data_IF_612286108855
#
_entry.id   IF_612286108855
#
_cell.length_a   1.000
_cell.length_b   1.000
_cell.length_c   1.000
_cell.angle_alpha   90.00
_cell.angle_beta   90.00
_cell.angle_gamma   90.00
#
_symmetry.space_group_name_H-M   'P 1'
#
loop_
_entity.id
_entity.type
_entity.pdbx_description
1 polymer ?
#
# COMPACT_ATOMS: atom_id res chain seq x y z
N UNK A 1 43.75 49.88 44.90
CA UNK A 1 42.39 49.71 44.67
C UNK A 1 41.80 49.30 43.14
N UNK A 2 43.08 49.06 42.15
CA UNK A 2 42.75 48.90 41.30
C UNK A 2 42.56 47.34 40.23
N UNK A 3 42.73 46.46 41.07
CA UNK A 3 42.69 44.89 40.93
C UNK A 3 41.12 44.11 40.78
N UNK A 4 40.15 45.15 41.64
CA UNK A 4 38.90 44.62 41.52
C UNK A 4 37.69 45.39 40.43
N UNK A 5 38.38 46.09 39.78
CA UNK A 5 37.32 46.66 38.82
C UNK A 5 37.38 46.26 37.45
N UNK A 6 39.00 45.83 37.33
CA UNK A 6 39.22 44.63 36.32
C UNK A 6 38.19 43.83 36.12
N UNK A 7 38.30 43.27 36.87
CA UNK A 7 37.61 41.20 37.40
C UNK A 7 36.13 41.41 37.05
N UNK A 8 35.67 42.42 37.49
CA UNK A 8 34.15 43.36 37.60
C UNK A 8 33.91 43.57 35.62
N UNK A 9 34.82 44.24 35.50
CA UNK A 9 34.45 44.76 33.72
C UNK A 9 34.52 43.11 32.72
N UNK A 10 35.48 42.33 33.18
CA UNK A 10 35.58 40.96 32.40
C UNK A 10 34.21 40.37 32.51
N UNK A 11 33.84 40.35 34.19
CA UNK A 11 32.55 38.89 33.89
C UNK A 11 31.25 40.06 33.08
N UNK A 12 31.35 41.28 33.15
CA UNK A 12 30.13 41.63 32.57
C UNK A 12 30.22 41.77 31.46
N UNK A 13 31.11 42.02 30.60
CA UNK A 13 31.94 41.42 28.94
C UNK A 13 31.27 40.28 28.74
N UNK A 14 31.77 38.99 29.17
CA UNK A 14 31.59 38.01 28.57
C UNK A 14 30.11 37.17 28.64
N UNK A 15 29.19 38.53 29.87
CA UNK A 15 27.97 37.88 30.00
C UNK A 15 26.94 38.67 28.42
N UNK A 16 27.65 39.52 28.23
CA UNK A 16 26.66 40.53 26.65
C UNK A 16 26.77 39.96 25.75
N UNK A 17 27.87 38.50 25.49
CA UNK A 17 28.07 38.11 24.25
C UNK A 17 27.65 36.55 24.23
N UNK A 18 26.56 36.35 25.37
CA UNK A 18 25.84 34.73 25.53
C UNK A 18 23.78 35.45 25.04
N UNK A 19 24.01 36.47 24.65
CA UNK A 19 22.31 37.33 24.46
C UNK A 19 22.51 37.73 22.76
N UNK A 20 23.56 37.20 21.93
CA UNK A 20 23.39 37.44 20.38
C UNK A 20 22.92 36.40 20.13
N UNK A 21 22.05 35.59 19.86
CA UNK A 21 20.97 34.62 19.55
C UNK A 21 21.81 34.48 17.92
N UNK A 22 22.95 34.05 17.27
CA UNK A 22 23.28 33.45 16.05
C UNK A 22 22.48 32.85 15.37
N UNK A 23 21.55 32.84 14.40
CA UNK A 23 20.78 32.58 13.78
C UNK A 23 21.90 31.21 13.06
N UNK A 24 22.22 30.17 13.76
CA UNK A 24 23.16 29.15 12.52
C UNK A 24 22.64 27.79 12.40
N UNK A 25 21.13 28.07 11.94
CA UNK A 25 20.56 26.98 11.16
C UNK A 25 19.70 28.10 9.93
N UNK A 26 20.29 27.52 8.67
CA UNK A 26 19.44 28.35 7.50
C UNK A 26 17.80 27.89 7.93
N UNK A 27 17.09 28.26 7.02
CA UNK A 27 15.34 28.08 7.07
C UNK A 27 15.22 26.90 6.49
N UNK A 28 14.61 25.72 7.10
CA UNK A 28 14.42 24.48 6.47
C UNK A 28 14.00 24.25 4.76
N UNK A 29 13.36 25.03 4.46
CA UNK A 29 13.53 25.49 2.67
C UNK A 29 14.80 25.64 2.15
N UNK A 30 15.66 25.82 2.33
CA UNK A 30 16.90 25.64 2.39
C UNK A 30 17.81 24.65 2.19
N UNK A 31 17.63 23.64 3.12
CA UNK A 31 17.78 22.07 3.01
C UNK A 31 17.22 21.35 2.18
N UNK A 32 16.08 22.28 1.43
CA UNK A 32 15.18 21.12 0.69
C UNK A 32 15.67 21.92 -0.67
N UNK A 33 16.81 21.07 -1.09
CA UNK A 33 17.52 20.94 -2.69
C UNK A 33 16.80 19.68 -3.20
N UNK A 34 16.02 20.98 -4.35
CA UNK A 34 15.61 19.48 -5.47
C UNK A 34 16.56 18.60 -5.77
N UNK A 35 16.27 17.63 -5.95
CA UNK A 35 17.16 16.47 -6.57
C UNK A 35 17.90 16.99 -7.52
N UNK A 36 19.88 17.23 -7.31
CA UNK A 36 20.33 16.90 -8.84
C UNK A 36 20.02 15.63 -8.90
N UNK A 37 19.21 15.83 -10.26
CA UNK A 37 19.76 14.04 -10.75
C UNK A 37 21.32 14.50 -10.87
N UNK A 38 21.79 13.30 -10.19
CA UNK A 38 22.69 12.32 -10.57
C UNK A 38 22.48 11.45 -12.02
N UNK A 39 22.59 12.58 -13.26
CA UNK A 39 22.88 11.87 -14.43
C UNK A 39 24.64 10.63 -13.99
N UNK A 40 24.05 9.60 -13.48
CA UNK A 40 24.60 8.70 -14.00
C UNK A 40 24.95 8.57 -15.48
N UNK A 41 26.42 9.26 -16.16
CA UNK A 41 26.27 9.26 -17.40
C UNK A 41 27.21 7.94 -17.58
N UNK A 42 25.79 6.81 -18.11
CA UNK A 42 26.24 5.72 -18.21
C UNK A 42 26.37 5.51 -19.52
N UNK A 43 27.55 5.45 -21.01
CA UNK A 43 27.22 5.09 -22.35
C UNK A 43 26.23 4.36 -23.02
N UNK A 44 25.36 4.12 -21.87
CA UNK A 44 24.07 3.25 -23.19
C UNK A 44 23.57 4.67 -23.83
N UNK A 45 23.62 4.32 -25.09
CA UNK A 45 22.40 4.82 -26.01
C UNK A 45 21.35 5.37 -25.19
N UNK A 46 20.95 5.87 -25.04
CA UNK A 46 19.94 6.97 -23.85
C UNK A 46 18.45 6.13 -24.42
N UNK A 47 18.09 5.31 -23.42
CA UNK A 47 17.04 4.38 -23.79
C UNK A 47 15.75 4.94 -23.77
N UNK A 48 15.56 6.54 -23.39
CA UNK A 48 14.40 7.14 -23.79
C UNK A 48 14.44 7.68 -25.29
N UNK A 49 15.61 8.01 -25.69
CA UNK A 49 16.08 7.99 -27.14
C UNK A 49 15.72 6.93 -28.20
N UNK A 50 15.54 5.71 -27.46
CA UNK A 50 15.39 4.43 -28.42
C UNK A 50 14.05 4.52 -28.01
N UNK A 51 13.43 4.48 -27.25
CA UNK A 51 11.88 4.71 -26.78
C UNK A 51 11.44 5.72 -27.93
N UNK A 52 11.72 6.95 -27.94
CA UNK A 52 11.30 7.95 -28.37
C UNK A 52 11.42 7.86 -29.83
N UNK A 53 12.22 7.26 -30.46
CA UNK A 53 12.73 6.46 -32.20
C UNK A 53 11.52 5.44 -32.36
N UNK A 54 10.87 4.34 -31.52
CA UNK A 54 10.40 3.52 -31.63
C UNK A 54 8.74 3.79 -31.48
N UNK A 55 8.03 4.74 -30.86
CA UNK A 55 7.32 5.07 -30.50
C UNK A 55 6.34 5.31 -31.76
N UNK A 56 5.05 4.43 -31.81
CA UNK A 56 3.70 4.96 -32.79
C UNK A 56 3.92 6.09 -33.17
N UNK A 57 3.69 6.79 -34.59
CA UNK A 57 3.23 7.96 -34.75
C UNK A 57 2.21 9.07 -34.27
N UNK A 58 2.37 10.36 -33.88
CA UNK A 58 1.38 10.67 -33.65
C UNK A 58 1.45 10.32 -31.64
N UNK A 59 2.20 9.60 -30.92
CA UNK A 59 2.61 9.15 -29.70
C UNK A 59 3.76 10.02 -29.07
N UNK A 60 3.43 10.43 -27.69
CA UNK A 60 4.72 10.93 -26.50
C UNK A 60 4.75 9.72 -25.89
N UNK A 61 5.94 9.88 -25.08
CA UNK A 61 6.08 8.97 -23.43
C UNK A 61 5.05 9.43 -22.48
N UNK A 62 4.72 8.69 -21.94
CA UNK A 62 3.55 8.97 -20.88
C UNK A 62 3.99 8.39 -19.53
N UNK A 63 4.40 9.08 -18.61
CA UNK A 63 4.35 8.16 -17.02
C UNK A 63 3.33 7.43 -16.73
N UNK A 64 3.43 6.84 -15.65
CA UNK A 64 2.06 5.97 -15.19
C UNK A 64 1.66 7.02 -13.80
N UNK A 65 0.54 6.97 -13.24
CA UNK A 65 -0.04 7.33 -12.34
C UNK A 65 0.87 6.98 -10.61
N UNK A 66 0.53 5.63 -10.87
CA UNK A 66 1.73 4.80 -9.62
C UNK A 66 2.44 3.77 -10.46
N UNK A 67 2.94 2.74 -9.54
CA UNK A 67 3.46 3.11 -8.32
C UNK A 67 4.42 4.51 -8.18
N UNK A 68 4.53 5.70 -7.30
CA UNK A 68 5.56 6.91 -6.86
C UNK A 68 6.70 6.43 -7.89
N UNK A 69 7.39 7.51 -8.89
CA UNK A 69 8.79 7.13 -9.06
C UNK A 69 8.90 6.08 -10.03
N UNK A 70 8.05 5.57 -11.06
CA UNK A 70 8.71 4.94 -11.83
C UNK A 70 8.37 5.84 -13.29
N UNK A 71 8.96 5.74 -14.04
CA UNK A 71 9.38 6.58 -15.41
C UNK A 71 8.32 6.10 -16.80
N UNK A 72 8.45 6.58 -17.45
CA UNK A 72 8.12 5.88 -18.73
C UNK A 72 8.42 5.08 -19.56
N UNK A 73 9.23 4.77 -19.48
CA UNK A 73 10.36 3.43 -19.57
C UNK A 73 11.03 2.81 -18.58
N UNK A 74 10.83 2.07 -18.67
CA UNK A 74 11.21 1.17 -17.44
C UNK A 74 12.24 -0.17 -17.75
N UNK A 75 13.27 -0.47 -17.35
CA UNK A 75 14.27 -1.41 -17.37
C UNK A 75 13.82 -2.76 -16.80
N UNK A 76 14.03 -3.76 -17.11
CA UNK A 76 13.23 -4.94 -16.82
C UNK A 76 13.92 -6.28 -17.63
N UNK A 77 14.36 -7.24 -17.26
CA UNK A 77 14.15 -8.40 -17.67
C UNK A 77 13.18 -9.21 -17.64
N UNK A 78 12.57 -9.29 -18.97
CA UNK A 78 11.36 -9.86 -18.95
C UNK A 78 11.50 -11.72 -19.40
N UNK A 79 12.71 -12.18 -20.18
CA UNK A 79 12.58 -13.59 -20.54
C UNK A 79 13.42 -14.34 -19.68
N UNK A 80 14.03 -13.44 -18.66
CA UNK A 80 15.27 -14.37 -18.04
C UNK A 80 16.45 -14.67 -18.51
N UNK A 81 17.19 -13.57 -19.62
CA UNK A 81 18.43 -14.30 -20.11
C UNK A 81 19.60 -13.18 -19.59
N UNK A 82 19.16 -12.13 -18.07
CA UNK A 82 19.83 -11.54 -17.85
C UNK A 82 20.08 -9.89 -18.42
N UNK A 83 19.63 -10.10 -19.63
CA UNK A 83 19.83 -8.42 -20.33
C UNK A 83 18.25 -7.68 -20.24
N UNK A 84 18.69 -6.65 -19.98
CA UNK A 84 16.83 -5.82 -19.96
C UNK A 84 16.23 -5.23 -21.29
N UNK A 85 15.11 -6.16 -21.31
CA UNK A 85 13.96 -4.99 -22.28
C UNK A 85 14.02 -3.72 -21.60
N UNK A 86 13.57 -2.63 -22.18
CA UNK A 86 13.10 -1.61 -22.45
C UNK A 86 11.47 -1.48 -22.41
N UNK A 87 10.68 -1.58 -21.29
CA UNK A 87 9.32 -1.57 -21.28
C UNK A 87 8.67 0.23 -21.37
N UNK A 88 8.29 -0.05 -22.63
CA UNK A 88 8.16 2.01 -22.81
C UNK A 88 6.45 1.62 -22.67
N UNK A 89 5.76 3.19 -22.50
CA UNK A 89 4.59 3.39 -21.66
C UNK A 89 4.58 4.55 -22.71
N UNK A 90 3.38 4.59 -23.62
CA UNK A 90 2.82 6.07 -24.34
C UNK A 90 1.32 6.02 -24.35
N UNK A 91 1.04 7.45 -24.81
CA UNK A 91 -0.08 8.14 -25.04
C UNK A 91 -0.37 8.85 -26.65
N UNK A 92 -1.25 8.70 -27.20
CA UNK A 92 -1.73 8.98 -28.58
C UNK A 92 -1.94 10.35 -28.18
N UNK A 93 -1.04 11.02 -29.11
CA UNK A 93 -1.79 12.75 -29.01
C UNK A 93 -3.08 12.84 -30.22
N UNK A 94 -3.20 11.79 -31.34
CA UNK A 94 -4.01 11.95 -32.05
C UNK A 94 -5.18 11.60 -31.69
N UNK A 95 -5.47 10.18 -31.22
CA UNK A 95 -6.95 9.52 -31.00
C UNK A 95 -7.35 9.59 -29.11
N UNK A 96 -8.01 9.84 -29.34
CA UNK A 96 -8.98 10.35 -28.00
C UNK A 96 -8.24 9.96 -26.33
N UNK A 97 -7.13 10.17 -26.29
CA UNK A 97 -5.77 10.12 -25.06
C UNK A 97 -5.44 8.67 -25.64
N UNK A 98 -5.90 7.49 -26.12
CA UNK A 98 -5.27 6.14 -26.21
C UNK A 98 -3.87 6.37 -25.66
N UNK A 99 -3.71 4.84 -24.52
CA UNK A 99 -2.93 4.94 -23.81
C UNK A 99 -2.08 3.71 -24.50
N UNK A 100 -1.00 3.09 -23.78
CA UNK A 100 -0.66 1.43 -24.48
C UNK A 100 0.87 1.51 -23.91
N UNK A 101 1.35 0.19 -24.22
CA UNK A 101 2.89 -0.12 -23.97
C UNK A 101 3.19 -0.98 -25.00
N UNK A 102 4.65 -1.27 -24.80
CA UNK A 102 5.40 -1.56 -25.77
C UNK A 102 6.70 -2.17 -25.36
N UNK A 103 7.55 -3.23 -25.06
CA UNK A 103 8.63 -4.08 -25.11
C UNK A 103 9.59 -3.78 -26.15
N UNK A 104 10.96 -3.44 -26.08
CA UNK A 104 12.10 -3.07 -26.99
C UNK A 104 12.76 -4.09 -26.32
N UNK A 105 13.98 -5.21 -26.46
CA UNK A 105 15.10 -6.26 -26.78
C UNK A 105 15.76 -5.37 -27.31
N UNK A 106 17.45 -5.84 -27.36
CA UNK A 106 18.37 -5.37 -27.82
C UNK A 106 18.96 -6.64 -28.45
N UNK A 107 18.50 -6.88 -29.60
CA UNK A 107 19.07 -7.86 -30.63
C UNK A 107 20.80 -7.45 -31.19
N UNK A 108 21.09 -8.56 -32.05
CA UNK A 108 21.97 -8.21 -32.70
C UNK A 108 22.56 -6.98 -33.74
N UNK A 109 21.21 -6.91 -34.46
CA UNK A 109 21.17 -5.65 -35.56
C UNK A 109 20.20 -4.18 -34.46
N UNK A 110 20.69 -4.16 -33.09
CA UNK A 110 20.03 -3.33 -32.45
C UNK A 110 18.60 -3.65 -31.60
N UNK A 111 17.80 -2.68 -31.31
CA UNK A 111 16.49 -2.86 -30.98
C UNK A 111 15.42 -3.04 -31.24
N UNK A 112 14.76 -4.12 -30.94
CA UNK A 112 13.47 -4.58 -31.72
C UNK A 112 12.47 -4.46 -30.86
N UNK A 113 11.22 -4.64 -31.33
CA UNK A 113 9.92 -4.28 -30.58
C UNK A 113 9.29 -6.14 -30.50
N UNK A 114 9.01 -6.98 -29.37
CA UNK A 114 9.21 -7.99 -29.04
C UNK A 114 7.77 -8.12 -28.04
N UNK A 115 6.72 -7.01 -27.86
CA UNK A 115 5.74 -6.74 -27.58
C UNK A 115 4.88 -5.57 -27.62
N UNK A 116 4.14 -5.49 -27.70
CA UNK A 116 2.89 -4.23 -27.81
C UNK A 116 1.28 -4.75 -27.32
N UNK A 117 0.48 -3.59 -26.54
CA UNK A 117 -0.22 -3.77 -26.22
C UNK A 117 -1.26 -2.20 -26.35
N UNK A 118 -2.43 -1.97 -26.57
CA UNK A 118 -3.18 -0.47 -26.15
C UNK A 118 -4.14 -0.97 -25.50
N UNK A 119 -4.13 0.02 -24.24
CA UNK A 119 -5.22 0.14 -23.19
C UNK A 119 -6.23 0.57 -23.71
N UNK A 120 -7.10 -0.32 -22.47
CA UNK A 120 -8.56 -0.25 -23.04
C UNK A 120 -8.98 0.93 -22.12
N UNK A 121 -8.06 1.94 -21.26
CA UNK A 121 -8.14 3.59 -20.86
C UNK A 121 -7.81 4.84 -21.87
N UNK A 122 -7.83 6.01 -21.45
CA UNK A 122 -7.46 7.14 -21.75
C UNK A 122 -6.23 7.20 -21.39
N UNK A 123 -5.62 6.98 -19.75
CA UNK A 123 -4.61 6.58 -18.65
C UNK A 123 -4.40 5.84 -17.93
N UNK A 124 -2.60 5.85 -17.97
CA UNK A 124 -1.79 4.81 -17.34
C UNK A 124 -2.17 4.80 -16.16
N UNK A 125 -2.73 4.11 -15.32
CA UNK A 125 -2.94 4.21 -14.25
C UNK A 125 -2.00 3.25 -13.31
N UNK A 126 -1.31 2.67 -13.52
CA UNK A 126 -0.41 1.84 -13.45
C UNK A 126 0.09 1.59 -14.03
N UNK A 127 2.28 1.18 -13.62
CA UNK A 127 3.22 0.02 -14.27
C UNK A 127 3.94 -0.25 -13.72
N UNK A 128 4.35 -1.51 -13.68
CA UNK A 128 5.36 -2.18 -12.89
C UNK A 128 5.84 -3.35 -13.58
N UNK A 129 7.18 -4.01 -13.10
CA UNK A 129 7.43 -5.37 -13.12
C UNK A 129 8.34 -5.92 -12.20
N UNK A 130 7.30 -7.24 -11.11
CA UNK A 130 7.29 -7.60 -10.30
C UNK A 130 6.94 -9.26 -10.88
N UNK A 131 8.03 -9.97 -9.91
CA UNK A 131 7.70 -11.59 -9.64
C UNK A 131 6.53 -11.92 -9.10
N UNK A 132 5.59 -11.73 -9.87
CA UNK A 132 4.02 -11.89 -8.91
C UNK A 132 3.83 -13.61 -9.09
N UNK A 133 4.25 -14.68 -9.81
CA UNK A 133 4.43 -15.94 -10.14
C UNK A 133 5.25 -16.73 -8.76
N UNK A 134 6.19 -15.97 -8.87
CA UNK A 134 7.79 -16.75 -8.04
C UNK A 134 8.63 -17.53 -8.77
N UNK A 135 8.90 -17.48 -10.22
CA UNK A 135 9.55 -18.34 -10.68
C UNK A 135 10.92 -17.74 -11.24
N UNK A 136 11.22 -16.54 -10.48
CA UNK A 136 12.05 -16.16 -11.13
C UNK A 136 12.34 -14.77 -12.26
N UNK A 137 11.46 -15.04 -12.69
CA UNK A 137 11.01 -14.35 -13.62
C UNK A 137 10.01 -12.94 -13.39
N UNK A 138 10.31 -11.43 -13.82
CA UNK A 138 8.98 -10.20 -13.61
C UNK A 138 7.99 -10.37 -14.47
N UNK A 139 6.63 -10.28 -14.28
CA UNK A 139 5.72 -10.54 -15.11
C UNK A 139 5.40 -8.66 -14.93
N UNK A 140 5.18 -8.36 -16.09
CA UNK A 140 4.71 -6.84 -16.10
C UNK A 140 2.92 -6.82 -16.18
N UNK A 141 2.76 -5.70 -15.12
CA UNK A 141 1.89 -5.34 -14.66
C UNK A 141 1.26 -3.67 -15.09
N UNK A 142 -0.03 -3.83 -16.01
CA UNK A 142 -0.35 -2.38 -16.37
C UNK A 142 -1.70 -2.19 -15.92
N UNK A 143 -1.96 -1.42 -15.27
CA UNK A 143 -2.98 -0.57 -15.40
C UNK A 143 -3.56 0.43 -15.55
N UNK A 144 -5.09 0.24 -16.50
CA UNK A 144 -5.16 1.34 -17.35
C UNK A 144 -6.86 1.85 -16.68
N UNK A 145 -6.75 3.30 -16.94
CA UNK A 145 -8.15 4.17 -16.65
C UNK A 145 -9.04 4.55 -17.36
N UNK A 146 -9.63 4.05 -17.74
CA UNK A 146 -10.82 5.14 -18.69
C UNK A 146 -11.51 6.19 -17.77
N UNK A 147 -12.00 7.10 -18.43
CA UNK A 147 -12.30 8.24 -18.23
C UNK A 147 -13.68 7.59 -17.92
N UNK A 148 -14.44 8.30 -16.55
CA UNK A 148 -15.49 8.27 -16.11
C UNK A 148 -16.13 6.46 -15.65
N UNK A 149 -15.06 5.31 -15.79
CA UNK A 149 -15.07 4.51 -15.41
C UNK A 149 -14.77 4.01 -13.68
N UNK A 150 -16.27 3.32 -12.73
CA UNK A 150 -15.68 3.21 -11.31
C UNK A 150 -14.56 2.93 -11.14
N UNK A 151 -13.77 1.80 -11.76
CA UNK A 151 -12.81 0.76 -11.23
C UNK A 151 -11.47 0.94 -12.57
N UNK A 152 -10.34 1.15 -12.26
CA UNK A 152 -9.20 0.96 -12.97
C UNK A 152 -9.06 -0.96 -13.45
N UNK A 153 -8.31 -0.99 -14.45
CA UNK A 153 -8.28 -2.54 -15.08
C UNK A 153 -6.73 -2.77 -15.39
N UNK A 154 -6.09 -3.84 -13.99
CA UNK A 154 -5.18 -3.97 -14.69
C UNK A 154 -4.66 -5.15 -14.57
N UNK A 155 -4.20 -4.98 -16.43
CA UNK A 155 -3.76 -5.89 -17.01
C UNK A 155 -2.35 -7.14 -17.13
N UNK A 156 -2.51 -8.02 -16.55
CA UNK A 156 -0.78 -9.06 -16.21
C UNK A 156 -0.56 -9.74 -17.53
N UNK A 157 0.45 -9.35 -17.75
CA UNK A 157 1.61 -9.87 -18.29
C UNK A 157 2.72 -10.85 -18.25
N UNK A 158 3.11 -12.09 -18.89
CA UNK A 158 3.87 -12.68 -18.19
C UNK A 158 4.52 -13.65 -19.64
N UNK A 159 5.70 -14.27 -19.23
CA UNK A 159 6.52 -14.69 -20.92
C UNK A 159 6.09 -15.84 -20.63
N UNK A 160 6.07 -16.86 -22.11
CA UNK A 160 5.49 -18.21 -22.57
C UNK A 160 5.54 -18.25 -23.92
N UNK A 161 6.72 -19.16 -24.03
CA UNK A 161 7.00 -19.48 -25.43
C UNK A 161 7.53 -18.07 -26.27
N UNK A 162 8.85 -17.71 -25.61
CA UNK A 162 9.53 -16.29 -26.84
C UNK A 162 8.51 -15.26 -26.69
N UNK A 163 7.34 -14.92 -25.46
CA UNK A 163 6.22 -13.88 -25.81
C UNK A 163 5.82 -13.19 -24.61
N UNK A 164 5.56 -12.34 -24.81
CA UNK A 164 4.66 -11.83 -23.62
C UNK A 164 3.05 -12.36 -24.00
N UNK A 165 2.82 -13.23 -22.89
CA UNK A 165 1.14 -13.47 -23.16
C UNK A 165 0.29 -12.94 -21.87
N UNK A 166 -0.97 -12.29 -22.21
CA UNK A 166 -1.55 -12.01 -21.45
C UNK A 166 -2.22 -13.38 -20.37
N UNK A 167 -1.57 -13.13 -19.03
CA UNK A 167 -2.33 -14.02 -18.14
C UNK A 167 -3.45 -14.01 -17.49
N UNK A 168 -4.21 -12.39 -17.12
CA UNK A 168 -5.02 -12.26 -16.47
C UNK A 168 -5.23 -10.38 -16.60
N UNK A 169 -6.98 -10.45 -15.40
CA UNK A 169 -7.09 -8.99 -15.60
C UNK A 169 -7.35 -8.98 -14.18
N UNK A 170 -7.09 -7.69 -13.61
CA UNK A 170 -7.88 -7.58 -12.24
C UNK A 170 -8.87 -6.10 -12.04
N UNK A 171 -9.60 -6.25 -11.24
CA UNK A 171 -10.66 -4.69 -11.50
C UNK A 171 -9.89 -4.57 -10.37
N UNK A 172 -9.18 -2.86 -10.01
CA UNK A 172 -9.51 -2.34 -8.70
C UNK A 172 -9.37 -0.79 -8.47
N UNK A 173 -9.56 0.15 -7.27
CA UNK A 173 -9.29 1.22 -7.18
C UNK A 173 -8.15 1.36 -6.75
N UNK A 174 -7.56 1.29 -6.05
CA UNK A 174 -6.03 1.38 -5.40
C UNK A 174 -5.51 0.01 -5.52
N UNK A 175 -3.90 0.45 -5.90
CA UNK A 175 -3.09 -0.86 -5.70
C UNK A 175 -1.90 -1.13 -5.26
N UNK A 176 -1.57 -1.83 -5.01
CA UNK A 176 -0.01 -1.51 -4.02
C UNK A 176 0.51 -3.07 -4.68
N UNK A 177 1.90 -2.98 -5.05
CA UNK A 177 2.95 -4.16 -5.10
C UNK A 177 4.06 -4.18 -3.69
N UNK A 178 3.18 -5.49 -3.06
CA UNK A 178 4.01 -5.64 -1.72
C UNK A 178 4.81 -6.51 -1.87
N UNK A 179 6.29 -6.38 -1.28
CA UNK A 179 7.43 -7.08 -1.84
C UNK A 179 7.78 -7.00 -0.01
N UNK A 180 7.69 -8.74 0.32
CA UNK A 180 8.05 -8.89 1.61
C UNK A 180 9.29 -9.71 1.92
N UNK A 181 10.05 -8.66 2.93
CA UNK A 181 11.55 -9.65 2.90
C UNK A 181 11.53 -11.28 3.29
N UNK A 182 12.38 -12.02 2.48
CA UNK A 182 12.73 -13.65 3.05
C UNK A 182 12.02 -14.06 1.86
N UNK A 183 11.17 -13.30 1.01
CA UNK A 183 9.53 -13.82 -0.16
C UNK A 183 10.46 -13.79 -1.41
N UNK A 184 10.55 -15.21 -2.13
CA UNK A 184 10.99 -14.27 -3.70
C UNK A 184 9.59 -13.90 -4.25
N UNK A 185 8.53 -13.88 -4.10
CA UNK A 185 6.76 -13.52 -4.58
C UNK A 185 6.69 -12.31 -4.13
N UNK A 186 6.06 -11.58 -5.26
CA UNK A 186 5.72 -10.25 -4.95
C UNK A 186 3.90 -10.25 -4.83
N UNK A 187 3.49 -9.79 -3.84
CA UNK A 187 1.79 -10.13 -3.51
C UNK A 187 1.57 -8.50 -4.09
N UNK A 188 0.48 -8.34 -4.34
CA UNK A 188 -0.97 -7.74 -4.81
C UNK A 188 -2.07 -7.21 -3.98
N UNK A 189 -1.68 -6.26 -2.72
CA UNK A 189 -3.09 -5.11 -2.01
C UNK A 189 -3.84 -4.88 -3.30
N UNK A 190 -5.05 -5.13 -3.06
CA UNK A 190 -6.26 -4.48 -4.05
C UNK A 190 -7.36 -4.15 -2.77
N UNK A 191 -7.69 -2.57 -3.67
CA UNK A 191 -8.44 -1.91 -2.49
C UNK A 191 -9.28 -1.56 -3.57
N UNK A 192 -10.77 -2.06 -3.32
CA UNK A 192 -11.73 -1.79 -3.72
C UNK A 192 -13.11 -1.21 -3.08
N UNK A 193 -13.36 -0.14 -3.75
CA UNK A 193 -14.09 1.01 -2.81
C UNK A 193 -15.92 0.23 -2.99
N UNK A 194 -16.64 0.05 -1.65
CA UNK A 194 -17.34 -0.38 -1.80
C UNK A 194 -18.55 0.03 -0.79
N UNK A 195 -18.75 0.40 0.12
CA UNK A 195 -19.39 1.48 0.91
C UNK A 195 -18.97 2.76 0.74
N UNK A 196 -19.83 3.99 0.44
CA UNK A 196 -19.81 4.82 0.62
C UNK A 196 -18.22 5.12 0.12
N UNK A 197 -17.26 5.63 0.74
CA UNK A 197 -15.55 6.02 0.41
C UNK A 197 -14.89 5.25 1.20
N UNK A 198 -15.47 3.80 1.67
CA UNK A 198 -14.16 2.75 2.15
C UNK A 198 -14.29 1.63 1.34
N UNK A 199 -13.12 1.07 1.36
CA UNK A 199 -12.11 -0.02 0.85
C UNK A 199 -11.92 -1.59 1.38
N UNK A 200 -12.98 -1.50 0.26
CA UNK A 200 -12.80 -3.88 0.80
C UNK A 200 -10.95 -4.03 0.28
N UNK A 201 -10.60 -4.30 1.42
CA UNK A 201 -8.94 -4.68 0.53
C UNK A 201 -8.65 -6.25 0.83
N UNK A 202 -7.89 -6.60 0.30
CA UNK A 202 -7.43 -8.24 0.05
C UNK A 202 -6.14 -7.81 -0.37
N UNK A 203 -5.33 -8.99 0.21
CA UNK A 203 -4.20 -9.59 -0.25
C UNK A 203 -3.72 -10.80 -1.47
N UNK A 204 -3.20 -10.30 -2.58
CA UNK A 204 -3.68 -11.54 -3.64
C UNK A 204 -2.35 -12.30 -4.05
N UNK A 205 -2.00 -13.53 -3.88
CA UNK A 205 -0.90 -14.09 -4.40
C UNK A 205 -1.41 -15.21 -5.48
N UNK A 206 -0.30 -15.52 -6.46
CA UNK A 206 -0.76 -16.58 -7.51
C UNK A 206 -0.36 -18.36 -6.74
N UNK A 207 -1.10 -18.82 -6.87
CA UNK A 207 -0.53 -20.46 -6.79
C UNK A 207 -1.02 -20.95 -8.15
N UNK A 208 0.28 -21.07 -8.90
CA UNK A 208 0.09 -21.37 -10.46
C UNK A 208 -0.34 -20.51 -11.45
N UNK A 209 -1.33 -20.92 -12.13
CA UNK A 209 -2.27 -20.00 -12.60
C UNK A 209 -3.14 -18.97 -12.49
N UNK A 210 -4.00 -19.36 -11.17
CA UNK A 210 -4.36 -18.89 -10.10
C UNK A 210 -4.14 -17.51 -9.01
N UNK A 211 -5.28 -17.09 -9.27
CA UNK A 211 -4.94 -15.76 -8.02
C UNK A 211 -5.96 -16.31 -6.63
N UNK A 212 -5.23 -16.17 -5.81
CA UNK A 212 -6.11 -16.26 -4.46
C UNK A 212 -5.41 -15.36 -3.09
N UNK A 213 -6.63 -15.40 -2.26
CA UNK A 213 -5.91 -14.72 -1.00
C UNK A 213 -5.33 -15.03 -0.52
N UNK A 214 -4.12 -14.22 -0.02
CA UNK A 214 -2.57 -14.83 0.85
C UNK A 214 -2.85 -14.45 2.43
N UNK A 215 -3.61 -15.23 3.01
CA UNK A 215 -4.09 -15.40 4.00
C UNK A 215 -2.92 -15.86 4.83
N UNK A 216 -1.88 -16.44 4.92
CA UNK A 216 -0.69 -16.38 5.42
C UNK A 216 0.03 -14.94 6.31
N UNK A 217 -0.07 -14.12 5.09
CA UNK A 217 0.35 -12.98 5.64
C UNK A 217 -0.70 -11.48 5.73
N UNK A 218 -1.81 -11.86 6.13
CA UNK A 218 -2.50 -10.92 6.48
C UNK A 218 -2.82 -10.64 7.53
N UNK A 219 -2.12 -11.56 9.04
CA UNK A 219 -1.71 -10.86 10.34
C UNK A 219 -0.62 -9.22 10.15
N UNK A 220 0.14 -9.64 9.35
CA UNK A 220 1.46 -8.32 9.44
C UNK A 220 1.07 -7.31 8.68
N UNK A 221 -0.03 -7.28 7.12
CA UNK A 221 -0.61 -6.56 6.18
C UNK A 221 -1.70 -5.70 6.89
N UNK A 222 -2.65 -6.43 7.53
CA UNK A 222 -3.69 -6.02 8.01
C UNK A 222 -3.68 -5.00 9.58
N UNK A 223 -1.93 -4.80 9.53
CA UNK A 223 -1.55 -3.94 10.78
C UNK A 223 -1.99 -2.28 10.66
N UNK A 224 -1.86 -1.83 8.84
CA UNK A 224 -1.48 -0.78 8.28
C UNK A 224 -3.00 -0.55 7.91
N UNK A 225 -3.99 -1.55 7.36
CA UNK A 225 -4.96 -1.22 7.11
C UNK A 225 -6.25 -0.66 8.69
N UNK A 226 -6.01 -1.57 9.61
CA UNK A 226 -6.42 -1.39 10.86
C UNK A 226 -6.30 0.09 10.80
N UNK A 227 -5.02 0.85 11.28
CA UNK A 227 -4.38 2.12 11.66
C UNK A 227 -5.45 2.97 10.48
N UNK A 228 -5.76 2.47 9.17
CA UNK A 228 -5.97 3.59 8.06
C UNK A 228 -7.81 3.88 8.94
N UNK A 229 -8.64 2.61 9.09
CA UNK A 229 -9.42 2.61 9.67
C UNK A 229 -9.68 3.05 11.29
N UNK A 230 -9.28 2.88 12.19
CA UNK A 230 -9.07 3.62 13.13
C UNK A 230 -9.33 5.38 12.86
N UNK A 231 -8.06 5.65 11.95
CA UNK A 231 -7.90 7.43 11.45
C UNK A 231 -9.26 7.64 11.31
N UNK A 232 -9.81 6.74 10.10
CA UNK A 232 -11.06 7.30 9.54
C UNK A 232 -12.30 7.39 10.36
N UNK A 233 -11.98 6.96 11.86
CA UNK A 233 -13.14 6.31 13.22
C UNK A 233 -13.08 7.72 13.60
N UNK A 234 -11.39 8.03 13.78
CA UNK A 234 -11.06 9.57 14.83
C UNK A 234 -11.90 10.71 14.04
N UNK A 235 -11.92 10.94 12.69
CA UNK A 235 -12.56 11.65 11.63
C UNK A 235 -13.96 11.71 11.68
N UNK A 236 -14.60 10.43 11.71
CA UNK A 236 -16.17 10.15 11.15
C UNK A 236 -16.85 9.12 12.25
N UNK A 237 -16.71 9.18 13.51
CA UNK A 237 -17.25 8.00 14.48
C UNK A 237 -18.54 7.29 13.99
N UNK A 238 -19.73 8.43 13.60
CA UNK A 238 -20.90 7.76 13.30
C UNK A 238 -20.99 6.85 11.69
N UNK A 239 -20.06 7.38 11.32
CA UNK A 239 -20.01 6.14 10.24
C UNK A 239 -19.28 4.96 10.57
N UNK A 240 -20.76 3.89 10.87
CA UNK A 240 -21.20 2.50 10.28
C UNK A 240 -19.80 2.17 9.57
N UNK A 241 -20.06 2.00 8.69
CA UNK A 241 -19.16 1.57 7.34
C UNK A 241 -17.69 1.74 7.62
N UNK A 242 -17.11 2.41 8.36
CA UNK A 242 -15.78 2.50 8.90
C UNK A 242 -16.01 1.48 10.21
N UNK A 243 -16.22 1.23 11.06
CA UNK A 243 -16.45 0.20 11.75
C UNK A 243 -16.57 -1.00 11.15
N UNK A 244 -17.52 -1.87 10.65
CA UNK A 244 -17.39 -2.64 10.06
C UNK A 244 -16.07 -3.24 9.05
N UNK A 245 -15.30 -2.17 7.94
CA UNK A 245 -13.69 -2.71 7.84
C UNK A 245 -13.15 -2.54 8.98
N UNK A 246 -13.15 -1.96 9.86
CA UNK A 246 -12.16 -1.90 10.81
C UNK A 246 -12.50 -3.25 11.38
N UNK A 247 -13.48 -4.03 11.74
CA UNK A 247 -13.54 -5.31 12.17
C UNK A 247 -13.56 -6.41 11.23
N UNK A 248 -13.75 -5.97 9.92
CA UNK A 248 -12.64 -6.71 9.00
C UNK A 248 -11.08 -6.95 8.97
N UNK A 249 -10.73 -5.81 8.78
CA UNK A 249 -9.50 -5.70 9.45
C UNK A 249 -8.80 -6.54 10.55
N UNK A 250 -9.57 -6.68 11.78
CA UNK A 250 -9.22 -7.36 12.68
C UNK A 250 -9.52 -8.87 12.53
N UNK A 251 -10.76 -9.13 12.02
CA UNK A 251 -10.79 -10.52 11.63
C UNK A 251 -9.21 -11.01 10.45
N UNK A 252 -9.31 -10.35 9.71
CA UNK A 252 -8.23 -10.78 8.48
C UNK A 252 -6.20 -10.95 9.36
N UNK A 253 -5.99 -9.43 10.70
CA UNK A 253 -5.56 -9.81 11.10
C UNK A 253 -5.87 -10.62 12.41
N UNK A 254 -5.75 -11.45 12.74
CA UNK A 254 -6.55 -12.74 13.49
C UNK A 254 -6.59 -12.04 14.72
N UNK A 255 -7.28 -10.93 14.88
CA UNK A 255 -7.74 -10.18 16.17
C UNK A 255 -8.87 -10.53 16.64
N UNK A 256 -9.32 -11.50 16.76
CA UNK A 256 -11.35 -11.97 16.91
C UNK A 256 -11.87 -10.44 18.08
N UNK A 257 -11.20 -10.87 19.13
CA UNK A 257 -11.65 -10.06 20.40
C UNK A 257 -11.96 -8.39 20.13
N UNK A 258 -10.90 -7.93 18.81
CA UNK A 258 -11.06 -5.99 18.82
C UNK A 258 -12.14 -6.44 17.37
N UNK A 259 -12.40 -7.74 16.46
CA UNK A 259 -13.23 -7.40 15.89
C UNK A 259 -14.37 -7.76 16.53
N UNK A 260 -14.55 -8.45 17.20
CA UNK A 260 -16.04 -8.40 18.17
C UNK A 260 -16.05 -6.78 18.74
N UNK A 261 -15.47 -6.47 19.21
CA UNK A 261 -15.21 -5.44 19.67
C UNK A 261 -16.04 -3.63 18.92
N UNK A 262 -15.24 -3.60 17.83
CA UNK A 262 -15.58 -3.49 16.16
C UNK A 262 -16.95 -3.41 16.09
N UNK A 263 -17.64 -4.68 15.87
CA UNK A 263 -18.74 -5.08 15.22
C UNK A 263 -19.93 -4.91 16.24
N UNK A 264 -19.42 -4.61 17.75
CA UNK A 264 -20.61 -3.75 18.62
C UNK A 264 -20.77 -2.65 18.44
N UNK A 265 -19.73 -1.71 18.61
CA UNK A 265 -20.01 -0.72 18.35
C UNK A 265 -20.18 -0.09 17.06
N UNK A 266 -19.71 -0.83 15.89
CA UNK A 266 -21.12 -0.99 14.31
C UNK A 266 -22.20 -0.70 14.71
N UNK A 267 -23.10 -2.28 15.43
CA UNK A 267 -24.27 -2.49 15.69
C UNK A 267 -24.75 -1.65 16.57
N UNK A 268 -24.32 -0.64 17.17
CA UNK A 268 -24.51 0.36 18.40
C UNK A 268 -25.04 1.41 17.70
N UNK A 269 -24.43 1.79 16.58
CA UNK A 269 -24.59 2.87 15.78
C UNK A 269 -26.27 2.87 14.66
N UNK A 270 -26.90 3.72 14.59
CA UNK A 270 -28.66 3.58 13.87
C UNK A 270 -28.13 3.98 12.31
N UNK A 271 -27.80 2.69 11.61
CA UNK A 271 -27.44 2.99 10.18
C UNK A 271 -28.09 1.71 9.53
N UNK A 272 -28.44 1.77 8.48
CA UNK A 272 -28.92 0.60 7.70
C UNK A 272 -28.03 0.05 6.55
N UNK A 273 -26.57 1.16 6.75
CA UNK A 273 -25.34 0.21 5.81
C UNK A 273 -24.48 0.32 6.52
N UNK A 274 -23.38 -0.31 6.75
CA UNK A 274 -23.84 -1.88 6.21
C UNK A 274 -25.21 -2.33 6.99
N UNK A 275 -26.02 -3.51 6.51
CA UNK A 275 -26.83 -4.13 7.34
C UNK A 275 -26.31 -4.44 8.49
N UNK A 276 -27.32 -5.06 9.34
CA UNK A 276 -27.12 -6.19 10.62
C UNK A 276 -26.68 -7.32 10.23
N UNK A 277 -26.57 -8.00 9.04
CA UNK A 277 -26.38 -9.00 8.49
C UNK A 277 -24.65 -9.32 8.59
N UNK A 278 -24.14 -7.99 7.36
CA UNK A 278 -22.73 -7.88 7.43
C UNK A 278 -22.57 -8.32 8.29
N UNK A 279 -22.73 -7.44 9.60
CA UNK A 279 -21.89 -7.36 10.93
C UNK A 279 -21.96 -9.13 11.74
N UNK A 280 -23.33 -9.50 11.70
CA UNK A 280 -23.35 -10.96 11.72
C UNK A 280 -22.37 -11.86 10.77
N UNK A 281 -22.33 -11.85 9.84
CA UNK A 281 -21.27 -12.73 8.85
C UNK A 281 -20.20 -12.20 9.55
N UNK A 282 -19.23 -11.52 9.83
CA UNK A 282 -18.02 -11.30 10.41
C UNK A 282 -17.93 -11.92 11.90
N UNK A 283 -19.07 -11.72 12.21
CA UNK A 283 -19.00 -12.01 13.82
C UNK A 283 -18.71 -13.55 14.11
N UNK A 284 -19.63 -14.45 13.29
CA UNK A 284 -19.25 -15.70 12.97
C UNK A 284 -17.77 -15.73 12.72
N UNK A 285 -17.03 -14.93 12.00
CA UNK A 285 -15.78 -15.19 11.72
C UNK A 285 -14.81 -15.19 12.78
N UNK A 286 -15.16 -13.96 13.49
CA UNK A 286 -14.68 -13.78 14.51
C UNK A 286 -14.65 -15.06 15.85
N UNK A 287 -15.90 -15.22 16.06
CA UNK A 287 -16.28 -16.22 17.14
C UNK A 287 -15.67 -17.26 17.04
N UNK A 288 -15.31 -18.26 15.65
CA UNK A 288 -14.95 -18.83 14.84
C UNK A 288 -12.98 -19.11 15.50
N UNK A 289 -12.71 -18.03 15.24
CA UNK A 289 -11.42 -17.65 15.42
C UNK A 289 -10.81 -18.01 17.04
N UNK A 290 -11.90 -17.67 17.98
CA UNK A 290 -11.54 -17.51 19.78
C UNK A 290 -11.02 -18.95 19.87
N UNK A 291 -10.43 -19.16 21.02
CA UNK A 291 -10.13 -20.23 21.78
C UNK A 291 -11.40 -21.10 22.47
N UNK A 292 -11.55 -22.22 21.95
CA UNK A 292 -12.58 -23.20 22.99
C UNK A 292 -11.95 -23.20 24.13
N UNK A 293 -12.99 -22.56 24.56
CA UNK A 293 -13.17 -23.11 25.99
C UNK A 293 -12.81 -24.78 26.42
N UNK A 294 -11.32 -24.60 27.02
CA UNK A 294 -10.91 -26.13 27.77
C UNK A 294 -12.28 -25.70 29.51
N UNK A 295 -13.34 -26.36 28.84
CA UNK A 295 -14.36 -26.63 29.62
C UNK A 295 -13.49 -28.20 30.78
N UNK A 296 -12.88 -27.75 31.45
CA UNK A 296 -12.60 -28.87 32.61
C UNK A 296 -13.51 -28.64 33.58
N UNK A 297 -14.39 -29.40 33.35
CA UNK A 297 -15.73 -30.11 34.10
C UNK A 297 -15.16 -29.73 35.73
N UNK A 298 -15.25 -28.70 36.53
CA UNK A 298 -15.58 -29.30 37.75
C UNK A 298 -15.71 -27.65 38.45
N UNK A 299 -17.39 -27.06 38.02
CA UNK A 299 -17.94 -26.42 39.31
C UNK A 299 -19.45 -26.98 39.52
N UNK A 300 -19.29 -27.40 40.97
CA UNK A 300 -20.78 -28.25 41.38
C UNK A 300 -21.73 -26.71 41.15
N UNK A 301 -23.16 -26.73 41.14
CA UNK A 301 -23.49 -25.47 41.12
C UNK A 301 -23.77 -25.31 42.57
N UNK A 302 -23.85 -23.88 43.02
CA UNK A 302 -24.33 -23.27 44.21
C UNK A 302 -23.78 -22.12 43.98
N UNK A 303 -24.68 -20.81 43.54
CA UNK A 303 -24.45 -19.75 43.91
C UNK A 303 -23.20 -18.84 43.42
N UNK A 304 -24.16 -18.18 42.52
CA UNK A 304 -23.15 -17.08 41.26
C UNK A 304 -24.66 -16.06 41.09
N UNK A 305 -24.96 -14.82 42.27
CA UNK A 305 -25.33 -13.91 42.27
C UNK A 305 -24.78 -12.67 43.04
N UNK A 306 -23.46 -13.07 43.16
CA UNK A 306 -22.39 -11.92 43.43
C UNK A 306 -21.17 -11.33 43.34
N UNK A 307 -20.49 -12.34 42.10
CA UNK A 307 -19.27 -12.10 41.22
C UNK A 307 -19.18 -12.01 39.65
N UNK A 308 -20.13 -11.69 39.24
CA UNK A 308 -20.47 -11.14 38.13
C UNK A 308 -19.50 -10.07 37.68
N UNK A 309 -19.72 -9.39 38.81
CA UNK A 309 -19.36 -7.08 38.59
C UNK A 309 -17.61 -7.35 38.07
N UNK A 310 -16.99 -7.97 39.51
CA UNK A 310 -15.59 -7.60 39.68
C UNK A 310 -14.79 -8.55 38.46
N UNK A 311 -15.36 -9.73 37.85
CA UNK A 311 -14.35 -9.96 36.61
C UNK A 311 -14.59 -9.04 35.34
N UNK A 312 -15.61 -9.04 35.19
CA UNK A 312 -16.68 -8.07 34.20
C UNK A 312 -15.74 -6.73 34.31
N UNK A 313 -15.58 -6.28 35.17
CA UNK A 313 -14.39 -5.02 35.40
C UNK A 313 -12.81 -5.05 35.25
N UNK A 314 -12.66 -6.18 36.02
CA UNK A 314 -11.02 -6.47 35.67
C UNK A 314 -10.80 -7.01 33.72
N UNK A 315 -11.92 -7.81 33.30
CA UNK A 315 -11.91 -7.10 32.26
C UNK A 315 -11.73 -6.06 31.01
N UNK A 316 -12.49 -5.13 31.42
CA UNK A 316 -12.74 -4.26 31.51
C UNK A 316 -10.97 -2.90 31.38
N UNK A 317 -10.76 -3.26 32.63
CA UNK A 317 -9.46 -2.73 32.78
C UNK A 317 -8.13 -3.26 32.04
N UNK A 318 -8.31 -4.59 31.97
CA UNK A 318 -7.22 -5.36 30.95
C UNK A 318 -7.61 -5.24 29.44
N UNK A 319 -8.40 -4.61 29.62
CA UNK A 319 -8.44 -4.02 27.70
C UNK A 319 -8.31 -2.88 27.74
N UNK A 320 -8.33 -1.67 28.59
CA UNK A 320 -7.97 -0.41 28.20
C UNK A 320 -6.81 -0.21 28.98
N UNK A 321 -6.22 -1.15 29.82
CA UNK A 321 -4.53 -1.09 29.86
C UNK A 321 -3.78 -1.66 28.33
N UNK A 322 -3.98 -2.52 28.27
CA UNK A 322 -3.71 -3.07 26.68
C UNK A 322 -4.16 -1.85 25.51
N UNK A 323 -5.27 -1.30 25.56
CA UNK A 323 -5.45 -0.49 24.33
C UNK A 323 -4.79 1.08 24.80
N UNK A 324 -4.19 1.25 25.98
CA UNK A 324 -3.01 2.52 26.45
C UNK A 324 -2.42 1.90 26.44
N UNK A 325 -1.42 1.05 25.74
CA UNK A 325 -0.19 0.69 25.12
C UNK A 325 0.18 1.26 23.20
N UNK A 326 -0.77 1.21 22.99
CA UNK A 326 -0.63 1.39 21.72
C UNK A 326 -1.33 2.98 20.95
N UNK A 327 -1.37 3.72 22.16
CA UNK A 327 -2.01 5.01 21.51
C UNK A 327 -1.06 6.27 21.84
N UNK A 328 0.26 5.98 22.21
CA UNK A 328 1.25 6.88 21.85
C UNK A 328 2.19 6.77 20.58
N UNK A 329 2.18 7.23 19.49
CA UNK A 329 3.02 8.04 19.00
C UNK A 329 2.09 8.96 17.99
#
# INVERSE_FOLDING_TARGET
MRGKHIKVAVIFAISILLLSGCNLFPAPESLIKAPKQVKAVNPAQDLVSIAKRNLPKGSKLSVPDGPVGVDSVINVDLDGDENEEALVLYSSMVSENQVGAFALEKGANGWSKIFITKGAGTEIDWAYAADIMGDGRKEILLGWQTEGSAENVLEIYYWKKDKLTKLKEITYNELEAIEIEEEEKTRLAILKRDMADAYKVDLLTWKGDSVVADMNYYPSYFQEVIAYYQRRISEVPDATYNWYYLADAHVKAGLPEQAIHAIDKGLSLNSVVPTKGYFQQLRIQAEKMLPKERFSSVISRKDTSKYRSIEEELIIQKVKKAASQYWFV
#
